data_IF_634703538339
#
_entry.id   IF_634703538339
#
_cell.length_a   1.000
_cell.length_b   1.000
_cell.length_c   1.000
_cell.angle_alpha   90.00
_cell.angle_beta   90.00
_cell.angle_gamma   90.00
#
_symmetry.space_group_name_H-M   'P 1'
#
loop_
_entity.id
_entity.type
_entity.pdbx_description
1 polymer ?
#
# COMPACT_ATOMS: atom_id res chain seq x y z
N UNK A 1 -9.40 -0.80 16.53
CA UNK A 1 -7.63 -0.34 16.24
C UNK A 1 -7.79 1.04 15.31
N UNK A 2 -7.01 2.12 16.07
CA UNK A 2 -6.96 2.88 15.35
C UNK A 2 -5.66 3.09 14.68
N UNK A 3 -6.09 2.99 13.16
CA UNK A 3 -4.81 2.60 12.12
C UNK A 3 -4.91 4.03 11.56
N UNK A 4 -3.70 4.99 10.94
CA UNK A 4 -3.27 5.92 10.13
C UNK A 4 -2.69 5.15 9.05
N UNK A 5 -3.10 5.94 7.99
CA UNK A 5 -2.81 5.83 6.72
C UNK A 5 -1.90 7.09 6.11
N UNK A 6 -0.73 6.60 6.03
CA UNK A 6 0.21 7.79 5.37
C UNK A 6 0.86 7.24 3.94
N UNK A 7 1.03 8.28 3.11
CA UNK A 7 1.88 8.10 1.34
C UNK A 7 3.04 8.40 1.46
N UNK A 8 3.82 7.54 0.77
CA UNK A 8 5.23 7.67 0.80
C UNK A 8 5.91 8.03 -1.04
N UNK A 9 6.29 9.18 -1.17
CA UNK A 9 6.89 9.17 -2.41
C UNK A 9 8.34 8.60 -2.51
N UNK A 10 8.54 8.91 -1.06
CA UNK A 10 10.32 8.32 -0.97
C UNK A 10 10.69 7.70 -0.24
N UNK A 11 12.02 7.17 0.05
CA UNK A 11 12.25 5.98 1.31
C UNK A 11 13.25 7.18 2.08
N UNK A 12 13.09 7.83 1.93
CA UNK A 12 14.36 8.89 2.99
C UNK A 12 14.18 8.83 4.48
N UNK A 13 13.05 8.30 4.41
CA UNK A 13 12.99 8.11 6.03
C UNK A 13 13.47 6.56 6.50
N UNK A 14 14.57 6.42 7.16
CA UNK A 14 15.07 5.35 7.42
C UNK A 14 14.30 4.29 8.41
N UNK A 15 13.43 4.42 9.15
CA UNK A 15 12.39 4.25 10.07
C UNK A 15 11.48 3.45 9.26
N UNK A 16 10.85 4.40 8.84
CA UNK A 16 9.83 3.78 7.46
C UNK A 16 10.28 2.65 6.42
N UNK A 17 11.20 2.83 6.36
CA UNK A 17 12.51 2.38 5.08
C UNK A 17 12.76 0.52 5.68
N UNK A 18 13.04 0.95 7.08
CA UNK A 18 13.60 -0.14 7.56
C UNK A 18 11.97 -1.50 7.74
N UNK A 19 10.82 -0.87 8.19
CA UNK A 19 9.63 -1.36 8.48
C UNK A 19 9.34 -1.91 7.05
N UNK A 20 9.32 -1.01 6.78
CA UNK A 20 8.50 -1.28 5.17
C UNK A 20 9.70 -2.81 4.68
N UNK A 21 10.88 -2.95 4.89
CA UNK A 21 11.61 -4.05 4.48
C UNK A 21 11.20 -5.59 4.91
N UNK A 22 10.88 -5.18 6.80
CA UNK A 22 10.54 -5.99 7.45
C UNK A 22 8.95 -6.92 7.23
N UNK A 23 8.14 -5.80 6.77
CA UNK A 23 7.08 -6.43 6.18
C UNK A 23 6.59 -7.11 5.08
N UNK A 24 7.62 -6.33 4.30
CA UNK A 24 7.80 -7.43 2.84
C UNK A 24 8.35 -8.53 3.01
N UNK A 25 9.24 -8.76 3.81
CA UNK A 25 10.01 -10.14 4.23
C UNK A 25 8.69 -11.45 4.15
N UNK A 26 7.55 -11.19 4.52
CA UNK A 26 6.28 -11.62 4.91
C UNK A 26 5.23 -12.37 3.82
N UNK A 27 5.95 -11.26 2.47
CA UNK A 27 5.09 -10.95 1.17
C UNK A 27 5.86 -12.36 0.18
N UNK A 28 5.05 -13.02 0.07
CA UNK A 28 5.23 -13.84 -0.88
C UNK A 28 5.22 -13.70 -2.59
N UNK A 29 5.42 -12.13 -2.51
CA UNK A 29 5.01 -11.54 -4.03
C UNK A 29 6.40 -11.18 -4.32
N UNK A 30 7.82 -11.23 -3.43
CA UNK A 30 8.71 -10.60 -3.63
C UNK A 30 10.06 -12.11 -3.24
N UNK A 31 11.45 -12.04 -3.33
CA UNK A 31 12.21 -13.00 -3.15
C UNK A 31 12.45 -12.35 -1.11
N UNK A 32 12.68 -11.54 -1.02
CA UNK A 32 12.79 -10.85 0.38
C UNK A 32 12.49 -9.51 0.51
N UNK A 33 12.51 -9.20 1.55
CA UNK A 33 12.35 -7.45 1.62
C UNK A 33 13.30 -6.55 1.22
N UNK A 34 14.51 -7.06 1.19
CA UNK A 34 15.63 -6.16 0.44
C UNK A 34 15.38 -5.75 -1.13
N UNK A 35 14.90 -7.12 -1.81
CA UNK A 35 14.19 -6.88 -3.05
C UNK A 35 13.07 -6.31 -3.16
N UNK A 36 12.30 -6.23 -2.40
CA UNK A 36 10.99 -5.57 -2.32
C UNK A 36 11.38 -4.13 -2.44
N UNK A 37 12.45 -3.46 -1.16
CA UNK A 37 12.69 -2.06 -1.52
C UNK A 37 13.55 -1.91 -2.43
N UNK A 38 13.97 -2.36 -2.93
CA UNK A 38 15.37 -1.94 -4.09
C UNK A 38 14.18 -1.63 -5.09
N UNK A 39 13.12 -2.50 -5.46
CA UNK A 39 12.10 -2.61 -6.45
C UNK A 39 11.18 -1.01 -6.31
N UNK A 40 10.72 -0.87 -5.39
CA UNK A 40 9.61 0.09 -4.46
C UNK A 40 10.64 1.29 -4.68
N UNK A 41 11.89 1.58 -4.49
CA UNK A 41 12.64 2.55 -4.90
C UNK A 41 12.79 3.39 -6.27
N UNK A 42 12.95 1.62 -7.33
CA UNK A 42 12.90 2.02 -8.54
C UNK A 42 12.00 3.01 -9.01
N UNK A 43 10.33 2.67 -8.37
CA UNK A 43 9.75 3.04 -8.81
C UNK A 43 8.77 4.18 -8.05
N UNK A 44 9.27 4.54 -6.89
CA UNK A 44 8.64 5.19 -5.79
C UNK A 44 9.17 7.22 -6.88
N UNK A 45 8.04 7.73 -7.35
CA UNK A 45 7.57 8.94 -8.09
C UNK A 45 6.72 9.85 -8.02
N UNK A 46 6.28 10.68 -8.78
CA UNK A 46 4.99 11.42 -9.11
C UNK A 46 3.95 10.77 -9.42
N UNK A 47 4.17 9.41 -10.24
CA UNK A 47 3.37 8.54 -10.60
C UNK A 47 3.41 7.44 -9.20
N UNK A 48 4.06 7.15 -8.86
CA UNK A 48 4.29 5.82 -7.76
C UNK A 48 4.33 6.42 -6.14
N UNK A 49 3.34 5.88 -5.34
CA UNK A 49 2.92 5.82 -3.94
C UNK A 49 3.17 4.74 -2.91
N UNK A 50 3.84 4.46 -2.23
CA UNK A 50 3.53 3.81 -1.14
C UNK A 50 2.63 4.12 -0.08
N UNK A 51 1.31 3.89 0.36
CA UNK A 51 0.30 3.79 1.21
C UNK A 51 1.06 3.06 2.61
N UNK A 52 0.92 3.27 4.05
CA UNK A 52 1.47 2.49 4.85
C UNK A 52 0.13 2.74 6.05
N UNK A 53 -0.57 1.51 6.47
CA UNK A 53 -0.83 1.28 7.44
C UNK A 53 0.03 1.94 8.78
N UNK A 54 -0.88 2.10 9.49
CA UNK A 54 0.43 2.22 10.99
C UNK A 54 -0.30 2.37 12.25
N UNK A 55 0.38 1.48 12.93
CA UNK A 55 -0.57 1.05 14.56
C UNK A 55 0.93 1.68 15.14
N UNK A 56 0.42 2.33 16.44
CA UNK A 56 1.14 2.47 17.35
C UNK A 56 2.68 2.90 16.86
N UNK A 57 2.89 4.04 15.96
CA UNK A 57 4.01 4.11 14.78
C UNK A 57 4.76 2.97 14.48
N UNK A 58 4.33 1.75 14.26
CA UNK A 58 4.56 0.57 13.60
C UNK A 58 3.67 0.58 12.24
N UNK A 59 4.78 0.36 11.45
CA UNK A 59 4.07 0.10 10.04
C UNK A 59 3.48 -1.96 10.03
N UNK A 60 2.05 -1.86 9.95
CA UNK A 60 1.35 -3.21 9.84
C UNK A 60 1.11 -3.67 8.26
N UNK A 61 0.97 -2.53 7.43
CA UNK A 61 0.45 -2.80 6.42
C UNK A 61 0.90 -2.19 4.96
N UNK A 62 0.76 -2.13 4.16
CA UNK A 62 1.60 -1.43 2.68
C UNK A 62 0.73 -1.75 1.38
N UNK A 63 0.61 -0.71 0.43
CA UNK A 63 0.03 -0.98 -0.68
C UNK A 63 0.81 -0.34 -1.64
N UNK A 64 1.33 -0.33 -2.84
CA UNK A 64 1.29 0.70 -3.93
C UNK A 64 0.18 1.07 -4.89
N UNK A 65 0.34 2.32 -5.18
CA UNK A 65 -0.64 3.09 -6.02
C UNK A 65 0.56 3.85 -7.21
N UNK A 66 0.43 3.43 -8.39
CA UNK A 66 0.83 3.65 -9.74
C UNK A 66 -0.23 4.07 -10.75
N UNK A 67 0.53 5.40 -11.58
CA UNK A 67 -0.05 5.66 -12.32
C UNK A 67 -0.66 7.04 -12.86
N UNK A 68 -0.68 7.48 -14.01
CA UNK A 68 -0.47 9.12 -14.51
C UNK A 68 -2.47 9.33 -14.55
N UNK A 69 -2.54 10.62 -14.29
CA UNK A 69 -4.03 11.19 -14.77
C UNK A 69 -5.24 10.76 -14.06
N UNK A 70 -6.40 10.34 -14.42
CA UNK A 70 -7.26 9.77 -13.39
C UNK A 70 -7.51 8.26 -13.24
N UNK A 71 -6.34 7.44 -13.53
CA UNK A 71 -6.39 5.94 -13.29
C UNK A 71 -5.32 5.70 -12.37
N UNK A 72 -5.16 4.36 -11.60
CA UNK A 72 -3.99 4.14 -10.66
C UNK A 72 -4.41 2.51 -10.57
N UNK A 73 -3.18 1.68 -10.72
CA UNK A 73 -3.40 -0.29 -10.78
C UNK A 73 -2.64 -0.08 -8.75
N UNK A 74 -3.72 -0.40 -8.14
CA UNK A 74 -2.90 -1.11 -6.80
C UNK A 74 -2.75 -2.11 -6.68
N UNK A 75 -1.38 -2.38 -5.83
CA UNK A 75 -0.81 -3.45 -5.79
C UNK A 75 0.62 -3.99 -4.90
N UNK A 76 0.64 -4.67 -4.86
CA UNK A 76 1.35 -5.67 -3.44
C UNK A 76 1.55 -5.13 -2.14
N UNK A 77 -0.18 -5.81 -1.97
CA UNK A 77 -0.54 -5.17 -0.71
C UNK A 77 0.56 -6.33 0.31
N UNK A 78 0.57 -6.07 1.33
CA UNK A 78 1.05 -7.07 2.41
C UNK A 78 0.47 -6.11 3.69
N UNK A 79 -0.29 -7.36 4.59
CA UNK A 79 -0.39 -6.86 6.03
C UNK A 79 0.58 -8.10 7.15
N UNK A 80 0.73 -7.37 7.95
CA UNK A 80 1.64 -7.79 8.88
C UNK A 80 1.00 -9.28 9.59
N UNK A 81 1.40 -10.62 9.49
CA UNK A 81 0.50 -11.69 9.73
C UNK A 81 0.03 -11.63 11.34
N UNK A 82 0.29 -11.29 12.07
CA UNK A 82 0.23 -10.70 13.49
C UNK A 82 -1.43 -10.32 13.84
N UNK A 83 -1.31 -9.16 12.03
CA UNK A 83 -2.58 -8.02 12.22
C UNK A 83 -3.60 -8.66 11.16
N UNK A 84 -3.18 -9.68 10.49
CA UNK A 84 -4.16 -10.07 9.36
C UNK A 84 -5.47 -10.33 10.11
N UNK A 85 -6.57 -10.37 9.28
CA UNK A 85 -8.16 -10.83 9.73
C UNK A 85 -9.01 -9.70 10.40
N UNK A 86 -8.33 -8.22 10.81
CA UNK A 86 -8.77 -7.05 11.54
C UNK A 86 -9.00 -6.33 10.61
N UNK A 87 -9.35 -6.18 9.56
CA UNK A 87 -9.50 -5.03 8.66
C UNK A 87 -8.58 -4.42 7.86
N UNK A 88 -7.35 -4.33 8.31
CA UNK A 88 -6.13 -3.96 7.99
C UNK A 88 -5.95 -3.04 6.46
N UNK A 89 -6.51 -4.24 5.44
CA UNK A 89 -6.41 -4.57 4.07
C UNK A 89 -7.12 -3.82 3.63
N UNK A 90 -8.66 -3.74 4.29
CA UNK A 90 -9.53 -2.99 3.75
C UNK A 90 -9.27 -1.59 4.01
N UNK A 91 -9.55 -1.20 5.15
CA UNK A 91 -9.00 0.12 5.30
C UNK A 91 -7.68 1.06 4.72
N UNK A 92 -6.93 0.10 4.51
CA UNK A 92 -5.40 0.47 3.31
C UNK A 92 -6.21 0.99 2.37
N UNK A 93 -6.74 0.08 1.70
CA UNK A 93 -7.35 -0.08 0.17
C UNK A 93 -8.32 1.72 0.17
N UNK A 94 -8.94 1.78 1.16
CA UNK A 94 -10.36 2.74 1.55
C UNK A 94 -9.30 4.16 1.57
N UNK A 95 -8.88 4.23 2.24
CA UNK A 95 -7.98 5.12 3.11
C UNK A 95 -7.15 5.47 1.41
N UNK A 96 -6.36 4.94 0.69
CA UNK A 96 -5.29 4.64 -0.52
C UNK A 96 -6.22 5.46 -1.45
N UNK A 97 -7.74 4.48 -1.53
CA UNK A 97 -8.79 5.59 -2.61
C UNK A 97 -8.93 6.79 -2.17
N UNK A 98 -9.08 6.68 -1.36
CA UNK A 98 -9.65 8.48 -0.70
C UNK A 98 -8.51 9.61 -1.07
N UNK A 99 -7.47 8.74 -0.71
CA UNK A 99 -6.12 10.40 -0.86
C UNK A 99 -6.05 10.21 -2.04
N UNK A 100 -5.99 8.97 -3.07
CA UNK A 100 -6.16 9.40 -4.40
C UNK A 100 -6.78 10.50 -5.49
N UNK A 101 -7.96 9.67 -4.90
CA UNK A 101 -9.14 10.95 -5.04
C UNK A 101 -9.26 12.27 -5.30
N UNK A 102 -8.82 12.63 -3.91
CA UNK A 102 -8.09 13.88 -3.83
C UNK A 102 -7.19 14.65 -4.99
N UNK A 103 -6.53 14.11 -5.24
CA UNK A 103 -5.58 14.21 -6.71
C UNK A 103 -6.69 14.42 -8.00
N UNK A 104 -7.91 13.95 -7.84
CA UNK A 104 -8.51 14.02 -9.18
C UNK A 104 -8.71 12.47 -9.42
N UNK A 105 -8.08 11.70 -8.87
CA UNK A 105 -8.04 9.98 -9.14
C UNK A 105 -9.40 9.45 -9.27
N UNK A 106 -10.25 8.89 -10.55
CA UNK A 106 -11.43 8.57 -10.55
C UNK A 106 -11.47 6.83 -10.80
N UNK A 107 -10.39 6.51 -11.45
CA UNK A 107 -10.33 4.78 -11.35
C UNK A 107 -9.21 3.74 -10.41
N UNK A 108 -9.43 2.93 -10.38
CA UNK A 108 -8.71 1.83 -9.72
C UNK A 108 -8.93 0.67 -10.12
N UNK A 109 -7.48 0.32 -10.28
CA UNK A 109 -7.32 -1.09 -11.15
C UNK A 109 -6.72 -2.29 -10.72
N UNK A 110 -7.44 -3.41 -9.58
CA UNK A 110 -6.64 -4.53 -9.04
C UNK A 110 -5.53 -4.87 -9.75
N UNK A 111 -4.29 -5.23 -8.64
CA UNK A 111 -3.34 -5.69 -8.84
C UNK A 111 -3.54 -7.44 -8.84
N UNK A 112 -4.22 -7.86 -7.95
CA UNK A 112 -4.68 -8.59 -7.29
C UNK A 112 -5.78 -8.99 -6.79
N UNK A 113 -6.18 -10.28 -6.86
CA UNK A 113 -7.45 -10.63 -5.75
C UNK A 113 -7.83 -10.02 -4.73
N UNK A 114 -6.84 -10.22 -3.48
CA UNK A 114 -7.15 -9.22 -2.38
C UNK A 114 -8.04 -8.09 -2.83
N UNK A 115 -6.86 -7.66 -3.47
CA UNK A 115 -7.15 -5.81 -3.58
C UNK A 115 -8.67 -5.93 -4.95
N UNK A 116 -8.99 -6.77 -5.19
CA UNK A 116 -10.06 -7.10 -6.19
C UNK A 116 -11.17 -6.84 -5.19
N UNK A 117 -10.86 -7.65 -4.30
CA UNK A 117 -12.27 -7.93 -3.23
C UNK A 117 -12.61 -6.55 -2.26
N UNK A 118 -11.19 -6.08 -2.18
CA UNK A 118 -11.74 -4.85 -1.48
C UNK A 118 -12.22 -3.60 -2.05
N UNK A 119 -11.99 -3.38 -3.29
CA UNK A 119 -12.42 -2.64 -4.40
C UNK A 119 -14.16 -2.42 -4.95
N UNK A 120 -14.26 -4.08 -4.31
CA UNK A 120 -15.59 -4.32 -4.97
C UNK A 120 -15.96 -3.95 -4.12
N UNK A 121 -15.87 -4.62 -2.35
CA UNK A 121 -16.65 -4.13 -1.23
C UNK A 121 -17.22 -2.87 -1.10
N UNK A 122 -16.19 -1.95 -1.54
CA UNK A 122 -16.26 -0.02 -1.40
C UNK A 122 -16.73 0.19 -2.36
N UNK A 123 -17.39 -0.75 -3.50
CA UNK A 123 -18.16 0.12 -4.62
C UNK A 123 -16.95 0.83 -5.26
N UNK A 124 -15.60 0.66 -5.93
CA UNK A 124 -14.80 1.21 -6.29
C UNK A 124 -14.45 0.75 -7.72
N UNK A 125 -15.07 -0.49 -7.75
CA UNK A 125 -15.23 -1.33 -9.25
C UNK A 125 -16.61 -2.21 -9.67
#
# INVERSE_FOLDING_TARGET
MPITVHAYTSLENEEVRSQLERLYDTSPEFSDGTDAIEQLEQNLSQYTSVYTAEFNTKVIGAIWSTGQGESRVLEYIVVHPANRGRGVAERLVSEACRMEEEKGVKNFEPGCGAIHRCLAHLEKI
#
